data_IF_620757703025
#
_entry.id   IF_620757703025
#
_cell.length_a   1.000
_cell.length_b   1.000
_cell.length_c   1.000
_cell.angle_alpha   90.00
_cell.angle_beta   90.00
_cell.angle_gamma   90.00
#
_symmetry.space_group_name_H-M   'P 1'
#
loop_
_entity.id
_entity.type
_entity.pdbx_description
1 polymer ?
#
# COMPACT_ATOMS: atom_id res chain seq x y z
N UNK A 1 -1.46 14.40 16.72
CA UNK A 1 -1.95 14.18 15.59
C UNK A 1 -1.15 15.10 14.35
N UNK A 2 -0.42 16.02 14.82
CA UNK A 2 0.60 16.86 14.09
C UNK A 2 1.68 16.06 13.92
N UNK A 3 2.30 15.01 14.43
CA UNK A 3 3.29 14.20 14.22
C UNK A 3 3.22 13.33 13.44
N UNK A 4 2.00 12.91 13.60
CA UNK A 4 1.33 11.82 12.36
C UNK A 4 1.35 12.57 11.25
N UNK A 5 1.29 13.53 10.89
CA UNK A 5 1.10 14.64 9.59
C UNK A 5 2.50 14.73 9.06
N UNK A 6 3.46 14.81 9.95
CA UNK A 6 4.72 14.67 9.70
C UNK A 6 5.28 13.76 9.18
N UNK A 7 5.29 12.30 10.24
CA UNK A 7 5.26 10.99 9.27
C UNK A 7 5.02 10.80 7.70
N UNK A 8 3.79 10.99 8.05
CA UNK A 8 2.84 10.84 6.20
C UNK A 8 3.77 11.73 5.22
N UNK A 9 3.82 12.91 5.58
CA UNK A 9 4.53 14.03 4.75
C UNK A 9 5.88 13.73 4.43
N UNK A 10 6.59 13.13 5.42
CA UNK A 10 7.71 12.91 5.14
C UNK A 10 7.47 11.48 4.10
N UNK A 11 7.17 10.64 4.54
CA UNK A 11 6.72 9.06 3.74
C UNK A 11 6.38 9.31 2.10
N UNK A 12 5.48 10.35 2.05
CA UNK A 12 4.78 10.39 1.21
C UNK A 12 6.41 11.33 0.01
N UNK A 13 6.83 12.75 0.37
CA UNK A 13 7.92 12.73 -0.38
C UNK A 13 9.13 11.48 -0.52
N UNK A 14 9.66 11.05 0.24
CA UNK A 14 10.45 9.90 0.42
C UNK A 14 9.79 8.90 -0.91
N UNK A 15 8.46 8.69 -1.32
CA UNK A 15 7.91 7.92 -2.25
C UNK A 15 7.97 8.73 -3.58
N UNK A 16 8.03 10.10 -3.89
CA UNK A 16 8.00 10.53 -4.51
C UNK A 16 9.18 10.83 -5.50
N UNK A 17 10.57 10.79 -4.03
CA UNK A 17 11.68 10.92 -5.20
C UNK A 17 12.73 9.30 -5.13
N UNK A 18 11.81 8.50 -4.60
CA UNK A 18 12.46 7.03 -5.17
C UNK A 18 12.18 7.06 -6.16
N UNK A 19 13.05 6.39 -6.84
CA UNK A 19 13.60 6.07 -8.94
C UNK A 19 12.74 5.80 -9.77
N UNK A 20 11.51 5.00 -8.71
CA UNK A 20 10.17 4.47 -9.91
C UNK A 20 8.91 5.33 -9.55
N UNK A 21 8.84 6.20 -8.35
CA UNK A 21 8.24 6.67 -8.25
C UNK A 21 6.65 6.98 -9.01
N UNK A 22 6.55 7.96 -9.70
CA UNK A 22 4.78 7.95 -10.82
C UNK A 22 4.93 6.90 -12.00
N UNK A 23 6.12 6.09 -12.51
CA UNK A 23 5.91 5.41 -13.80
C UNK A 23 5.84 4.42 -13.51
N UNK A 24 6.35 3.96 -12.10
CA UNK A 24 6.42 2.67 -11.19
C UNK A 24 4.53 2.35 -10.97
N UNK A 25 3.97 3.45 -10.73
CA UNK A 25 2.55 3.19 -10.29
C UNK A 25 2.14 3.34 -11.13
N UNK A 26 1.95 4.24 -12.23
CA UNK A 26 1.21 4.21 -13.66
C UNK A 26 1.27 2.78 -14.37
N UNK A 27 2.46 2.13 -14.12
CA UNK A 27 2.47 0.83 -14.52
C UNK A 27 1.81 -0.27 -13.86
N UNK A 28 1.80 -0.18 -12.61
CA UNK A 28 1.36 -1.32 -11.37
C UNK A 28 -0.07 -1.46 -11.84
N UNK A 29 -0.71 0.07 -11.81
CA UNK A 29 -1.92 0.70 -11.76
C UNK A 29 -2.24 0.16 -13.45
N UNK A 30 -1.80 -0.39 -14.63
CA UNK A 30 -2.44 -0.07 -15.86
C UNK A 30 -2.48 -2.11 -15.41
N UNK A 31 -1.04 -3.16 -14.98
CA UNK A 31 -1.20 -3.87 -14.64
C UNK A 31 -2.58 -4.46 -13.81
N UNK A 32 -3.22 -3.52 -13.18
CA UNK A 32 -3.92 -3.92 -11.82
C UNK A 32 -5.75 -3.88 -12.76
N UNK A 33 -5.42 -2.96 -13.31
CA UNK A 33 -6.92 -2.26 -14.60
C UNK A 33 -6.75 -3.39 -15.39
N UNK A 34 -5.61 -3.98 -16.24
CA UNK A 34 -6.28 -4.91 -16.81
C UNK A 34 -6.31 -6.24 -16.64
N UNK A 35 -5.49 -6.56 -15.17
CA UNK A 35 -6.12 -8.29 -14.71
C UNK A 35 -7.02 -7.98 -14.10
N UNK A 36 -7.71 -7.49 -13.40
CA UNK A 36 -8.80 -6.86 -12.43
C UNK A 36 -10.15 -6.65 -13.77
N UNK A 37 -9.62 -5.59 -14.75
CA UNK A 37 -10.80 -5.00 -15.38
C UNK A 37 -10.97 -6.39 -16.84
N UNK A 38 -10.20 -6.63 -16.82
CA UNK A 38 -10.03 -7.63 -18.06
C UNK A 38 -10.26 -9.33 -18.33
N UNK A 39 -8.82 -9.65 -17.78
CA UNK A 39 -8.27 -11.06 -17.70
C UNK A 39 -9.03 -11.60 -16.68
N UNK A 40 -9.75 -11.08 -15.40
CA UNK A 40 -10.50 -11.87 -14.39
C UNK A 40 -11.79 -11.96 -14.77
N UNK A 41 -12.36 -11.20 -14.85
CA UNK A 41 -13.80 -11.13 -15.66
C UNK A 41 -13.69 -11.88 -16.79
N UNK A 42 -13.11 -12.47 -17.78
CA UNK A 42 -12.59 -13.47 -18.66
C UNK A 42 -12.60 -14.30 -18.30
N UNK A 43 -12.07 -14.84 -17.34
CA UNK A 43 -11.54 -16.05 -16.79
C UNK A 43 -12.60 -16.33 -15.61
N UNK A 44 -14.04 -16.12 -15.45
CA UNK A 44 -14.87 -16.30 -14.75
C UNK A 44 -16.14 -15.54 -14.71
N UNK A 45 -16.70 -15.54 -16.25
CA UNK A 45 -17.82 -14.84 -16.48
C UNK A 45 -18.96 -15.21 -15.65
N UNK A 46 -18.69 -16.26 -15.31
CA UNK A 46 -20.17 -16.76 -14.58
C UNK A 46 -20.06 -16.13 -13.08
N UNK A 47 -19.07 -15.82 -12.35
CA UNK A 47 -18.95 -15.44 -11.21
C UNK A 47 -19.73 -13.79 -11.57
N UNK A 48 -19.53 -13.18 -12.42
CA UNK A 48 -19.67 -11.67 -12.84
C UNK A 48 -21.02 -11.32 -13.44
N UNK A 49 -21.82 -12.66 -13.97
CA UNK A 49 -23.01 -12.66 -14.28
C UNK A 49 -24.53 -12.27 -12.99
N UNK A 50 -23.55 -12.39 -12.08
CA UNK A 50 -24.65 -12.67 -11.05
C UNK A 50 -23.95 -12.19 -9.69
N UNK A 51 -24.76 -10.89 -9.57
CA UNK A 51 -24.00 -9.90 -8.39
C UNK A 51 -24.38 -10.75 -7.06
N UNK A 52 -23.12 -11.21 -6.06
CA UNK A 52 -23.32 -11.87 -5.61
C UNK A 52 -22.44 -11.51 -4.18
N UNK A 53 -22.66 -11.50 -3.17
CA UNK A 53 -21.80 -10.93 -1.64
C UNK A 53 -20.59 -11.27 -1.93
N UNK A 54 -20.49 -12.63 -2.65
CA UNK A 54 -18.81 -12.85 -2.28
C UNK A 54 -17.92 -12.20 -3.68
N UNK A 55 -18.95 -11.36 -4.57
CA UNK A 55 -17.73 -10.99 -5.55
C UNK A 55 -17.51 -9.61 -4.89
N UNK A 56 -18.04 -9.23 -4.01
CA UNK A 56 -17.50 -7.69 -3.65
C UNK A 56 -16.87 -7.98 -2.04
N UNK A 57 -16.88 -9.23 -1.82
CA UNK A 57 -15.82 -9.84 -0.84
C UNK A 57 -14.36 -10.18 -1.42
N UNK A 58 -14.65 -10.81 -2.55
CA UNK A 58 -13.33 -10.86 -3.68
C UNK A 58 -12.53 -9.52 -3.84
N UNK A 59 -13.68 -8.73 -4.30
CA UNK A 59 -12.65 -7.92 -4.93
C UNK A 59 -12.06 -6.33 -3.91
N UNK A 60 -12.43 -6.81 -2.55
CA UNK A 60 -12.21 -6.15 -1.48
C UNK A 60 -10.84 -6.76 -0.54
N UNK A 61 -10.93 -8.30 -1.13
CA UNK A 61 -10.14 -8.70 0.11
C UNK A 61 -8.90 -9.16 -0.57
N UNK A 62 -8.56 -9.60 -2.16
CA UNK A 62 -7.28 -8.71 -2.92
C UNK A 62 -6.59 -8.06 -2.69
N UNK A 63 -6.92 -6.77 -2.79
CA UNK A 63 -6.26 -5.39 -2.63
C UNK A 63 -5.68 -5.26 -1.28
N UNK A 64 -6.78 -5.76 -0.32
CA UNK A 64 -6.29 -5.69 1.14
C UNK A 64 -5.10 -6.13 1.02
N UNK A 65 -5.01 -8.10 1.05
CA UNK A 65 -3.65 -8.82 1.08
C UNK A 65 -2.52 -7.93 0.38
N UNK A 66 -2.60 -7.30 -0.84
CA UNK A 66 -1.85 -6.80 -1.73
C UNK A 66 -1.06 -5.27 -0.29
N UNK A 67 -1.55 -4.45 -0.14
CA UNK A 67 -1.71 -3.47 1.00
C UNK A 67 -1.34 -4.14 2.56
N UNK A 68 -1.27 -5.05 2.57
CA UNK A 68 -0.94 -5.80 4.13
C UNK A 68 0.29 -6.15 3.83
N UNK A 69 0.95 -6.87 2.36
CA UNK A 69 2.31 -7.17 2.01
C UNK A 69 3.35 -6.22 2.12
N UNK A 70 3.02 -5.03 1.35
CA UNK A 70 3.61 -3.46 0.80
C UNK A 70 3.44 -2.88 2.12
N UNK A 71 2.68 -3.15 3.17
CA UNK A 71 2.71 -2.35 4.38
C UNK A 71 4.03 -3.08 5.76
N UNK A 72 3.96 -4.18 5.26
CA UNK A 72 5.37 -5.23 5.81
C UNK A 72 6.31 -4.66 5.36
N UNK A 73 6.62 -4.89 3.66
CA UNK A 73 7.80 -4.44 3.88
C UNK A 73 8.28 -3.03 3.92
N UNK A 74 7.34 -2.36 3.78
CA UNK A 74 8.02 -0.67 4.08
C UNK A 74 8.66 -0.89 5.63
N UNK A 75 7.81 -1.87 6.15
CA UNK A 75 8.57 -1.98 8.02
C UNK A 75 10.08 -2.57 7.78
N UNK A 76 9.77 -3.77 6.72
CA UNK A 76 10.63 -4.08 6.69
C UNK A 76 12.66 -4.00 6.29
N UNK A 77 12.21 -3.21 5.30
CA UNK A 77 12.65 -1.93 4.59
C UNK A 77 13.84 -1.29 5.52
N UNK A 78 13.10 -0.57 5.99
CA UNK A 78 13.44 0.21 6.90
C UNK A 78 13.76 -0.20 8.04
N UNK A 79 13.92 -1.71 8.36
CA UNK A 79 14.73 -2.68 9.32
C UNK A 79 15.98 -3.12 8.82
N UNK A 80 16.18 -3.52 7.45
CA UNK A 80 17.32 -3.80 6.79
C UNK A 80 18.27 -2.46 6.60
N UNK A 81 17.43 -1.16 6.37
CA UNK A 81 18.69 -0.08 6.50
C UNK A 81 18.81 0.47 7.78
N UNK A 82 18.38 -0.32 8.53
CA UNK A 82 18.92 -0.11 10.00
C UNK A 82 18.72 1.04 10.42
N UNK A 83 17.57 1.93 9.56
CA UNK A 83 16.94 3.55 10.18
C UNK A 83 16.00 3.71 10.99
N UNK A 84 15.21 2.68 11.57
CA UNK A 84 14.48 1.89 12.36
C UNK A 84 14.54 1.98 13.44
N UNK A 85 15.69 1.86 13.68
CA UNK A 85 16.21 2.41 15.46
C UNK A 85 16.64 3.85 15.95
N UNK A 86 17.04 4.66 14.41
CA UNK A 86 17.44 5.92 14.21
C UNK A 86 16.02 6.00 14.47
N UNK A 87 14.65 5.99 13.92
CA UNK A 87 13.30 6.64 14.17
C UNK A 87 12.83 6.45 15.40
N UNK A 88 12.87 5.47 15.81
CA UNK A 88 12.28 5.14 17.45
C UNK A 88 13.45 6.09 18.91
N UNK A 89 14.44 6.78 18.56
CA UNK A 89 15.20 7.47 19.17
C UNK A 89 15.06 8.32 18.95
N UNK A 90 13.86 9.39 17.86
CA UNK A 90 13.54 10.59 17.91
C UNK A 90 12.59 10.70 18.72
N UNK A 91 12.33 11.94 18.92
CA UNK A 91 11.13 12.33 19.79
C UNK A 91 9.74 12.30 19.66
N UNK A 92 9.72 11.31 17.94
CA UNK A 92 8.62 10.92 18.13
C UNK A 92 7.69 9.69 19.01
N UNK A 93 6.14 10.08 18.73
CA UNK A 93 5.63 9.04 19.26
C UNK A 93 5.58 7.53 18.68
N UNK A 94 5.70 6.58 19.35
CA UNK A 94 5.79 5.06 18.45
C UNK A 94 4.56 4.64 17.73
N UNK A 95 3.26 5.44 18.43
CA UNK A 95 2.07 5.33 18.01
C UNK A 95 2.00 6.74 16.38
N UNK A 96 2.34 7.60 17.07
CA UNK A 96 2.74 8.18 15.34
C UNK A 96 3.38 7.75 14.50
N UNK A 97 4.28 7.62 14.40
CA UNK A 97 5.09 6.57 13.41
C UNK A 97 4.77 5.54 12.66
N UNK A 98 3.99 4.58 13.53
CA UNK A 98 2.61 3.59 12.89
C UNK A 98 1.95 3.90 12.24
N UNK A 99 0.74 4.93 12.87
CA UNK A 99 -0.15 5.69 12.16
C UNK A 99 0.21 6.52 11.00
N UNK A 100 1.04 7.24 11.37
CA UNK A 100 2.00 7.85 10.14
C UNK A 100 1.96 7.14 8.53
N UNK A 101 2.98 5.67 9.04
CA UNK A 101 3.29 4.66 8.03
C UNK A 101 1.84 3.97 7.55
N UNK A 102 1.00 3.91 8.17
CA UNK A 102 -0.11 3.42 7.21
C UNK A 102 -1.07 3.97 6.92
N UNK A 103 -1.00 5.33 7.13
CA UNK A 103 -1.44 6.56 6.25
C UNK A 103 -0.89 6.44 5.01
N UNK A 104 0.12 6.45 4.85
CA UNK A 104 1.27 6.63 3.59
C UNK A 104 0.62 5.21 2.67
N UNK A 105 0.64 4.21 3.13
CA UNK A 105 0.72 2.65 2.32
C UNK A 105 -0.89 2.61 1.46
#
# INVERSE_FOLDING_TARGET
MRDIMIVFRKEMKEWLHAKGGLASIVFNLLIYMGMFGVVLPLAQVEIWKVPSQLLVFYFFFLPSLIASTTTADAFAGERERKTLETLLSTRLSDRAIFLGKLAAV
#
